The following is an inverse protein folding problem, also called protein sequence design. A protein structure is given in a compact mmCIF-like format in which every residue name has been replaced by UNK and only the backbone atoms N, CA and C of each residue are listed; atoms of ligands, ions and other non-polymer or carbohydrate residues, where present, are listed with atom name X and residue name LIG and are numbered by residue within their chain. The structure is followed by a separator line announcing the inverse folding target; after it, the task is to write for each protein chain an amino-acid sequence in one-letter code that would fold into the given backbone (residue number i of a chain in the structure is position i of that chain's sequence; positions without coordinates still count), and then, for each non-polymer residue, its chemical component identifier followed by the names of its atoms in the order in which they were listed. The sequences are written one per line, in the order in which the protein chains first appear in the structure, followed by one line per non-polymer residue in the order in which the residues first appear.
data_IF_343568283892
#
_entry.id   IF_343568283892
#
_cell.length_a   1.000
_cell.length_b   1.000
_cell.length_c   1.000
_cell.angle_alpha   90.00
_cell.angle_beta   90.00
_cell.angle_gamma   90.00
#
_symmetry.space_group_name_H-M   'P 1'
#
loop_
_entity.id
_entity.type
_entity.pdbx_description
1 polymer ?
#
# COMPACT_ATOMS: atom_id res chain seq x y z
N UNK A 1 0.97 -0.88 17.01
CA UNK A 1 1.08 -0.61 16.26
C UNK A 1 -0.33 0.26 14.91
N UNK A 2 0.37 1.16 14.06
CA UNK A 2 -0.90 1.63 13.52
C UNK A 2 -2.03 0.48 12.86
N UNK A 3 -2.87 -0.04 13.02
CA UNK A 3 -4.25 -0.65 12.60
C UNK A 3 -4.26 0.09 11.39
N UNK A 4 -4.04 1.15 11.29
CA UNK A 4 -4.61 1.47 9.93
C UNK A 4 -3.66 1.69 8.78
N UNK A 5 -4.46 1.37 7.03
CA UNK A 5 -3.02 0.89 5.89
C UNK A 5 -4.27 1.86 5.26
N UNK A 6 -3.87 2.30 4.21
CA UNK A 6 -4.08 3.47 3.05
C UNK A 6 -3.87 2.66 1.70
N UNK A 7 -4.17 2.88 0.65
CA UNK A 7 -3.47 2.00 -0.47
C UNK A 7 -3.20 3.06 -1.69
N UNK A 8 -2.60 3.37 -2.58
CA UNK A 8 -2.11 4.50 -3.35
C UNK A 8 -1.11 3.64 -4.67
N UNK A 9 -1.86 4.01 -5.54
CA UNK A 9 -0.98 4.13 -6.93
C UNK A 9 0.11 5.13 -6.92
N UNK A 10 1.43 4.37 -7.11
CA UNK A 10 2.66 4.89 -6.92
C UNK A 10 3.18 3.66 -8.26
N UNK A 11 4.73 4.86 -8.69
CA UNK A 11 5.54 4.47 -9.44
C UNK A 11 6.83 3.60 -8.36
N UNK A 12 7.01 2.58 -8.53
CA UNK A 12 8.42 2.08 -7.94
C UNK A 12 9.58 1.78 -8.74
N UNK A 13 10.56 1.44 -8.15
CA UNK A 13 11.41 1.13 -9.26
C UNK A 13 11.53 0.35 -9.51
N UNK A 14 10.37 -0.91 -8.85
CA UNK A 14 10.52 -2.55 -9.22
C UNK A 14 9.59 -2.92 -10.54
N UNK A 15 8.94 -1.78 -11.06
CA UNK A 15 7.95 -1.65 -12.11
C UNK A 15 7.69 -0.72 -13.02
N UNK A 16 7.51 -0.64 -14.10
CA UNK A 16 7.85 0.88 -15.16
C UNK A 16 6.27 0.79 -15.08
N UNK A 17 5.30 0.22 -14.89
CA UNK A 17 4.00 0.57 -14.57
C UNK A 17 3.78 0.76 -12.92
N UNK A 18 2.38 1.78 -13.05
CA UNK A 18 1.96 2.17 -11.71
C UNK A 18 1.51 0.55 -11.36
N UNK A 19 1.73 0.63 -10.12
CA UNK A 19 1.29 -0.35 -8.88
C UNK A 19 0.34 0.25 -7.67
N UNK A 20 -0.62 -0.20 -7.19
CA UNK A 20 -1.02 0.07 -6.01
C UNK A 20 -0.63 -0.37 -4.72
N UNK A 21 0.15 0.18 -3.84
CA UNK A 21 0.45 -0.43 -2.53
C UNK A 21 -0.23 0.02 -1.51
N UNK A 22 0.24 -0.58 -0.27
CA UNK A 22 -0.48 -0.13 0.98
C UNK A 22 0.38 0.16 1.89
N UNK A 23 0.24 1.39 2.52
CA UNK A 23 1.00 2.25 3.24
C UNK A 23 0.65 2.09 4.73
N UNK A 24 0.94 2.51 5.67
CA UNK A 24 0.57 2.45 7.24
C UNK A 24 0.18 3.92 7.05
N UNK A 25 -1.00 3.75 8.29
CA UNK A 25 -1.87 5.48 8.36
C UNK A 25 -2.81 5.29 7.17
N UNK A 26 -3.85 6.80 7.83
CA UNK A 26 -5.22 6.50 7.56
C UNK A 26 -5.51 6.86 6.21
N UNK A 27 -4.41 8.07 5.57
CA UNK A 27 -4.35 8.26 4.48
C UNK A 27 -3.42 8.81 3.65
N UNK A 28 -3.29 9.33 2.34
CA UNK A 28 -1.93 9.57 2.23
C UNK A 28 -2.01 11.65 2.14
N UNK A 29 -1.36 12.01 2.53
CA UNK A 29 -1.21 13.40 3.48
C UNK A 29 -0.21 14.49 2.99
N UNK A 30 0.18 13.99 1.53
CA UNK A 30 0.90 14.70 0.61
C UNK A 30 2.62 14.58 0.74
N UNK A 31 3.03 13.53 1.46
CA UNK A 31 4.43 13.34 1.50
C UNK A 31 4.94 12.94 0.25
N UNK A 32 5.88 13.02 -0.05
CA UNK A 32 7.30 12.89 -1.31
C UNK A 32 7.33 11.68 -1.17
N UNK A 33 7.04 10.91 -0.35
CA UNK A 33 7.77 8.79 -0.45
C UNK A 33 7.19 8.49 0.90
N UNK A 34 7.41 6.98 0.91
CA UNK A 34 6.90 6.64 1.57
C UNK A 34 6.88 4.90 1.39
N UNK A 35 7.31 3.89 2.64
CA UNK A 35 7.98 2.63 2.33
C UNK A 35 6.20 1.75 2.90
N UNK A 36 6.51 1.04 1.64
CA UNK A 36 5.04 0.33 1.43
C UNK A 36 4.99 -0.78 2.16
N UNK A 37 3.74 -1.68 2.97
CA UNK A 37 3.48 -2.62 3.24
C UNK A 37 4.93 -3.60 2.96
N UNK A 38 5.23 -3.93 1.88
CA UNK A 38 5.60 -4.81 1.81
C UNK A 38 7.33 -4.42 1.09
N UNK A 39 7.27 -3.21 1.59
CA UNK A 39 9.42 -2.51 2.16
C UNK A 39 9.32 -2.00 1.16
N UNK A 40 8.68 -1.86 -0.15
CA UNK A 40 9.39 -1.33 -1.18
C UNK A 40 8.91 0.31 -0.94
N UNK A 41 10.30 1.28 -1.51
CA UNK A 41 10.58 2.31 -1.34
C UNK A 41 9.74 2.94 -2.47
N UNK A 42 8.69 4.02 -1.98
CA UNK A 42 7.71 4.94 -3.37
C UNK A 42 8.02 6.40 -3.31
N UNK A 43 8.01 6.75 -4.13
CA UNK A 43 7.91 8.15 -4.60
C UNK A 43 6.32 8.38 -4.66
N UNK A 44 5.84 9.20 -3.76
CA UNK A 44 4.36 9.19 -4.04
C UNK A 44 3.91 10.84 -4.75
N UNK A 45 2.82 10.88 -5.69
CA UNK A 45 2.19 11.67 -6.24
C UNK A 45 0.63 11.84 -6.11
N UNK A 46 -0.07 12.77 -6.41
CA UNK A 46 -1.23 13.01 -5.69
C UNK A 46 -1.87 11.91 -7.09
N UNK A 47 -2.87 10.76 -7.03
CA UNK A 47 -2.84 9.98 -8.58
C UNK A 47 -4.42 10.24 -8.76
N UNK A 48 -4.35 10.94 -10.20
CA UNK A 48 -5.83 10.76 -10.96
C UNK A 48 -6.59 9.82 -11.20
N UNK A 49 -8.00 9.93 -11.42
CA UNK A 49 -8.80 8.72 -11.26
C UNK A 49 -8.55 7.63 -12.36
N UNK A 50 -7.44 8.19 -13.65
CA UNK A 50 -7.15 7.21 -14.44
C UNK A 50 -5.87 6.27 -13.67
N UNK A 51 -5.35 6.78 -12.93
CA UNK A 51 -4.28 5.98 -12.41
C UNK A 51 -4.32 4.97 -11.19
N UNK A 52 -6.09 5.49 -10.63
CA UNK A 52 -6.39 4.15 -9.57
C UNK A 52 -7.37 3.19 -10.43
N UNK A 53 -7.48 3.56 -11.57
CA UNK A 53 -8.21 2.11 -12.47
C UNK A 53 -7.65 1.35 -13.29
N UNK A 54 -5.98 1.88 -14.00
CA UNK A 54 -4.72 1.56 -14.66
C UNK A 54 -4.05 0.50 -13.40
N UNK A 55 -3.31 0.99 -12.20
CA UNK A 55 -2.60 0.70 -11.32
C UNK A 55 -3.16 -0.54 -10.81
N UNK A 56 -2.92 -2.47 -10.74
CA UNK A 56 -3.14 -3.33 -9.86
C UNK A 56 -2.54 -3.60 -8.77
N UNK A 57 -3.59 -3.64 -8.23
CA UNK A 57 -2.98 -4.05 -6.77
C UNK A 57 -1.96 -5.03 -6.43
N UNK A 58 -0.65 -4.53 -5.78
CA UNK A 58 0.57 -5.28 -5.27
C UNK A 58 -0.15 -6.32 -4.32
N UNK A 59 0.14 -7.60 -4.89
CA UNK A 59 -0.07 -8.91 -4.51
C UNK A 59 0.62 -9.24 -2.60
N UNK A 60 2.45 -8.74 -2.92
CA UNK A 60 2.54 -8.85 -1.20
C UNK A 60 2.44 -7.72 -0.27
N UNK A 61 1.34 -6.90 -0.73
CA UNK A 61 1.08 -6.08 0.11
C UNK A 61 -0.07 -6.31 0.37
N UNK A 62 -1.34 -7.58 -0.52
CA UNK A 62 -2.68 -7.98 0.21
C UNK A 62 -2.48 -9.05 0.84
N UNK A 63 -0.91 -10.16 1.07
CA UNK A 63 -0.81 -11.53 1.31
C UNK A 63 -0.32 -10.67 2.93
N UNK A 64 0.73 -9.58 3.12
CA UNK A 64 1.10 -9.43 4.70
C UNK A 64 -0.16 -8.65 5.50
N UNK A 65 -0.89 -8.23 4.60
CA UNK A 65 -2.23 -7.33 5.69
C UNK A 65 -2.78 -8.44 5.55
N UNK A 66 -3.36 -9.90 4.65
CA UNK A 66 -4.27 -10.70 5.44
C UNK A 66 -3.57 -11.30 6.72
N UNK A 67 -2.33 -11.81 6.22
CA UNK A 67 -1.82 -13.01 7.50
C UNK A 67 -1.93 -11.59 8.65
N UNK A 68 -1.34 -10.61 8.77
CA UNK A 68 -1.82 -9.64 9.74
C UNK A 68 -2.90 -10.57 10.84
N UNK A 69 -3.90 -10.03 9.55
CA UNK A 69 -5.66 -10.23 9.83
C UNK A 69 -5.39 -11.23 10.85
N UNK A 70 -5.45 -12.72 10.35
CA UNK A 70 -5.75 -13.81 11.33
C UNK A 70 -4.64 -13.87 11.92
N UNK A 71 -3.76 -13.35 12.25
CA UNK A 71 -2.88 -12.85 13.49
C UNK A 71 -3.53 -12.41 14.73
N UNK A 72 -4.06 -11.19 13.83
CA UNK A 72 -4.78 -10.62 14.93
C UNK A 72 -6.21 -11.35 15.41
N UNK A 73 -7.01 -11.71 14.61
CA UNK A 73 -8.08 -12.72 14.74
C UNK A 73 -8.01 -13.80 15.64
N UNK A 74 -6.68 -14.68 15.23
CA UNK A 74 -5.93 -15.98 15.98
C UNK A 74 -5.94 -15.34 17.37
N UNK A 75 -5.60 -14.04 18.00
CA UNK A 75 -5.29 -13.37 19.42
C UNK A 75 -6.07 -13.06 20.31
N UNK A 76 -7.43 -13.23 19.39
CA UNK A 76 -8.84 -12.63 20.07
C UNK A 76 -9.84 -13.87 20.27
N UNK A 77 -9.01 -15.61 20.44
CA UNK A 77 -9.34 -16.50 20.82
C UNK A 77 -8.55 -17.08 21.99
#
# INVERSE_FOLDING_TARGET
METHHYWLPVSSRSSTRLVRHAFRGKRWQGRASDTSVCGVQCAMAEPSELDWFQAPTCWDCTNILIEEQEEADAALE
#
